data_IF_854799016772
#
_entry.id   IF_854799016772
#
_cell.length_a   1.000
_cell.length_b   1.000
_cell.length_c   1.000
_cell.angle_alpha   90.00
_cell.angle_beta   90.00
_cell.angle_gamma   90.00
#
_symmetry.space_group_name_H-M   'P 1'
#
loop_
_entity.id
_entity.type
_entity.pdbx_description
1 polymer ?
#
# COMPACT_ATOMS: atom_id res chain seq x y z
N UNK A 1 -8.28 13.10 3.06
CA UNK A 1 -8.16 11.14 2.95
C UNK A 1 -7.13 10.55 2.92
N UNK A 2 -6.97 10.23 4.46
CA UNK A 2 -5.88 9.95 5.14
C UNK A 2 -5.51 8.81 4.74
N UNK A 3 -6.47 7.70 4.82
CA UNK A 3 -6.41 6.06 4.27
C UNK A 3 -5.84 6.50 2.63
N UNK A 4 -6.50 6.97 1.50
CA UNK A 4 -5.94 6.90 0.57
C UNK A 4 -4.58 7.34 0.21
N UNK A 5 -4.49 8.80 0.93
CA UNK A 5 -2.84 9.37 0.83
C UNK A 5 -1.80 8.40 1.65
N UNK A 6 -2.01 8.18 2.79
CA UNK A 6 -1.21 6.46 3.03
C UNK A 6 -0.87 5.49 2.22
N UNK A 7 -2.25 5.14 1.35
CA UNK A 7 -2.44 3.84 0.24
C UNK A 7 -1.09 4.54 -0.89
N UNK A 8 -1.24 5.84 -1.37
CA UNK A 8 -0.24 6.48 -2.17
C UNK A 8 0.96 6.67 -1.67
N UNK A 9 1.06 7.24 -0.62
CA UNK A 9 2.54 7.20 -0.17
C UNK A 9 3.45 5.86 -0.03
N UNK A 10 2.41 5.08 0.18
CA UNK A 10 3.02 3.38 0.24
C UNK A 10 3.59 2.79 -1.16
N UNK A 11 2.78 3.15 -1.94
CA UNK A 11 3.06 2.61 -3.55
C UNK A 11 4.17 3.85 -3.83
N UNK A 12 4.28 4.95 -3.43
CA UNK A 12 5.37 6.06 -4.20
C UNK A 12 6.85 5.50 -3.41
N UNK A 13 6.74 4.75 -2.42
CA UNK A 13 7.81 4.85 -1.48
C UNK A 13 8.70 3.47 -1.94
N UNK A 14 7.64 2.58 -2.98
CA UNK A 14 8.19 1.05 -3.09
C UNK A 14 8.98 1.13 -4.68
N UNK A 15 8.63 2.62 -5.00
CA UNK A 15 9.21 2.83 -6.39
C UNK A 15 10.57 2.32 -6.58
N UNK A 16 11.64 2.40 -5.65
CA UNK A 16 13.01 2.53 -5.80
C UNK A 16 13.26 1.09 -5.72
N UNK A 17 13.08 0.08 -4.96
CA UNK A 17 13.01 -1.15 -5.21
C UNK A 17 12.44 -2.01 -5.95
N UNK A 18 11.11 -1.80 -6.44
CA UNK A 18 10.53 -2.03 -7.51
C UNK A 18 11.55 -2.29 -8.51
N UNK A 19 12.12 -0.76 -9.20
CA UNK A 19 13.28 -0.26 -9.92
C UNK A 19 14.66 -1.89 -10.05
N UNK A 20 14.89 -1.66 -8.77
CA UNK A 20 16.47 -2.36 -8.17
C UNK A 20 15.78 -3.82 -8.59
N UNK A 21 14.59 -3.87 -8.20
CA UNK A 21 14.89 -5.72 -8.69
C UNK A 21 14.28 -6.16 -9.51
N UNK A 22 13.71 -5.44 -10.49
CA UNK A 22 13.18 -6.08 -11.87
C UNK A 22 14.32 -5.70 -12.83
N UNK A 23 14.97 -4.25 -12.89
CA UNK A 23 15.79 -3.95 -13.53
C UNK A 23 17.33 -4.47 -13.23
N UNK A 24 17.41 -4.67 -11.54
CA UNK A 24 19.16 -4.93 -11.62
C UNK A 24 18.99 -6.17 -10.85
N UNK A 25 18.18 -6.98 -10.54
CA UNK A 25 18.14 -8.20 -9.75
C UNK A 25 18.41 -8.34 -8.36
N UNK A 26 17.87 -7.56 -7.77
CA UNK A 26 18.57 -6.76 -6.76
C UNK A 26 17.54 -7.83 -5.59
N UNK A 27 17.98 -8.94 -5.08
CA UNK A 27 16.85 -9.68 -4.12
C UNK A 27 16.98 -8.93 -2.60
N UNK A 28 17.79 -8.48 -2.10
CA UNK A 28 17.42 -7.64 -1.01
C UNK A 28 16.56 -6.58 -0.99
N UNK A 29 16.02 -5.87 -2.35
CA UNK A 29 15.51 -5.14 -2.86
C UNK A 29 14.01 -5.65 -2.65
N UNK A 30 13.99 -7.32 -3.22
CA UNK A 30 12.78 -7.64 -3.27
C UNK A 30 12.31 -8.68 -1.74
N UNK A 31 13.16 -8.47 -0.99
CA UNK A 31 12.46 -9.01 0.31
C UNK A 31 11.73 -7.35 0.76
N UNK A 32 12.53 -6.24 0.58
CA UNK A 32 11.83 -4.93 0.88
C UNK A 32 10.08 -4.75 0.62
N UNK A 33 9.91 -5.03 -0.97
CA UNK A 33 9.22 -4.96 -1.66
C UNK A 33 8.24 -5.89 -0.93
N UNK A 34 8.36 -6.91 -0.24
CA UNK A 34 7.36 -8.23 -0.11
C UNK A 34 6.75 -7.79 1.35
N UNK A 35 7.74 -6.70 1.99
CA UNK A 35 7.25 -6.19 3.08
C UNK A 35 6.23 -4.95 2.53
N UNK A 36 6.69 -4.06 2.22
CA UNK A 36 5.97 -3.10 1.66
C UNK A 36 4.45 -3.59 1.09
N UNK A 37 4.68 -4.77 0.65
CA UNK A 37 3.23 -5.20 0.15
C UNK A 37 2.32 -5.58 1.22
N UNK A 38 3.25 -6.26 2.19
CA UNK A 38 2.42 -6.36 3.39
C UNK A 38 1.56 -5.14 4.09
N UNK A 39 2.43 -3.58 4.03
CA UNK A 39 2.00 -2.71 4.58
C UNK A 39 0.83 -2.26 3.60
N UNK A 40 1.33 -2.66 2.24
CA UNK A 40 -0.02 -1.85 1.41
C UNK A 40 -1.39 -2.54 1.75
N UNK A 41 -1.51 -3.80 1.92
CA UNK A 41 -2.62 -5.07 2.05
C UNK A 41 -3.07 -4.53 3.71
N UNK A 42 -2.22 -3.52 4.49
CA UNK A 42 -3.18 -3.59 5.47
C UNK A 42 -3.49 -1.77 5.38
N UNK A 43 -3.20 -0.89 4.58
CA UNK A 43 -3.26 0.09 4.29
C UNK A 43 -4.55 -0.29 3.66
N UNK A 44 -4.78 -0.96 2.48
CA UNK A 44 -5.61 -1.23 1.49
C UNK A 44 -7.31 -1.86 2.61
N UNK A 45 -7.22 -2.90 3.44
CA UNK A 45 -8.26 -2.95 4.61
C UNK A 45 -8.38 -2.13 5.20
N UNK A 46 -7.55 -1.12 5.73
CA UNK A 46 -7.93 0.07 6.91
C UNK A 46 -9.00 1.25 5.60
N UNK A 47 -8.52 1.27 4.60
CA UNK A 47 -9.41 2.03 3.63
C UNK A 47 -11.10 1.42 3.36
N UNK A 48 -11.10 -0.04 2.78
CA UNK A 48 -11.85 -0.47 2.92
C UNK A 48 -12.73 -0.54 4.00
N UNK A 49 -12.55 -0.78 5.05
CA UNK A 49 -13.07 -0.75 6.54
C UNK A 49 -14.16 0.70 7.03
N UNK A 50 -13.01 1.74 6.44
CA UNK A 50 -13.16 2.92 6.34
C UNK A 50 -14.40 3.21 5.59
N UNK A 51 -14.63 3.06 4.06
CA UNK A 51 -15.88 2.93 3.19
C UNK A 51 -17.09 2.38 4.03
N UNK A 52 -16.75 1.19 4.48
CA UNK A 52 -17.90 0.27 5.16
C UNK A 52 -18.14 1.09 5.99
N UNK A 53 -17.43 2.15 6.99
CA UNK A 53 -18.53 2.83 8.63
C UNK A 53 -18.93 3.66 7.40
N UNK A 54 -18.48 4.72 6.58
CA UNK A 54 -19.25 5.77 5.60
C UNK A 54 -20.44 5.49 5.25
N UNK A 55 -20.91 4.40 4.49
CA UNK A 55 -21.67 3.98 4.24
C UNK A 55 -22.47 3.36 4.96
N UNK A 56 -22.32 2.84 5.92
CA UNK A 56 -23.03 2.21 7.33
C UNK A 56 -23.43 3.66 7.75
N UNK A 57 -23.05 4.27 8.05
CA UNK A 57 -23.33 5.72 8.66
C UNK A 57 -24.51 6.38 8.04
N UNK A 58 -25.33 6.40 7.15
CA UNK A 58 -26.73 6.95 6.79
C UNK A 58 -26.67 7.19 5.64
N UNK A 59 -25.39 7.21 4.89
CA UNK A 59 -25.30 7.65 3.29
C UNK A 59 -25.45 6.09 2.53
N UNK A 60 -25.80 5.63 2.88
CA UNK A 60 -26.34 4.23 1.97
C UNK A 60 -27.36 3.67 1.34
#
# INVERSE_FOLDING_TARGET
MKNYENLKNILAGMEPDVIKFYEKGNHAAGTRIRKQLQDLKRAANDMRNEIQEIKKGGNA
#
